data_IF_311149360478
#
_entry.id   IF_311149360478
#
_cell.length_a   1.000
_cell.length_b   1.000
_cell.length_c   1.000
_cell.angle_alpha   90.00
_cell.angle_beta   90.00
_cell.angle_gamma   90.00
#
_symmetry.space_group_name_H-M   'P 1'
#
loop_
_entity.id
_entity.type
_entity.pdbx_description
1 polymer ?
#
# COMPACT_ATOMS: atom_id res chain seq x y z
N UNK A 1 32.81 -26.29 20.52
CA UNK A 1 32.23 -25.09 20.03
C UNK A 1 31.66 -25.29 17.87
N UNK A 2 32.71 -25.78 17.43
CA UNK A 2 32.74 -25.65 16.08
C UNK A 2 31.10 -26.92 15.58
N UNK A 3 31.03 -27.49 16.26
CA UNK A 3 30.05 -28.20 16.00
C UNK A 3 28.38 -27.40 16.62
N UNK A 4 28.39 -26.95 17.43
CA UNK A 4 27.48 -25.96 18.33
C UNK A 4 27.42 -24.51 16.97
N UNK A 5 28.69 -24.25 16.53
CA UNK A 5 28.46 -22.86 15.70
C UNK A 5 27.62 -23.92 14.06
N UNK A 6 27.98 -24.67 13.82
CA UNK A 6 27.32 -25.61 12.51
C UNK A 6 25.91 -25.78 12.32
N UNK A 7 25.80 -26.15 13.86
CA UNK A 7 24.14 -26.18 14.31
C UNK A 7 23.19 -25.24 14.29
N UNK A 8 23.57 -24.08 14.71
CA UNK A 8 23.26 -22.96 14.81
C UNK A 8 22.85 -22.43 13.33
N UNK A 9 24.07 -22.40 12.35
CA UNK A 9 24.18 -21.93 10.98
C UNK A 9 22.90 -22.44 10.36
N UNK A 10 23.13 -24.22 10.68
CA UNK A 10 22.38 -25.16 9.73
C UNK A 10 20.91 -25.01 10.16
N UNK A 11 20.45 -24.85 11.03
CA UNK A 11 19.05 -24.31 12.10
C UNK A 11 18.62 -23.10 11.10
N UNK A 12 19.53 -21.92 11.50
CA UNK A 12 19.01 -20.51 11.01
C UNK A 12 18.90 -20.73 9.31
N UNK A 13 19.54 -21.33 8.47
CA UNK A 13 18.99 -21.88 7.27
C UNK A 13 17.51 -22.28 6.97
N UNK A 14 17.86 -23.63 7.53
CA UNK A 14 16.78 -24.15 7.62
C UNK A 14 15.24 -23.67 7.81
N UNK A 15 15.66 -22.46 8.87
CA UNK A 15 13.69 -21.73 9.25
C UNK A 15 13.65 -20.73 8.27
N UNK A 16 14.97 -19.97 7.60
CA UNK A 16 14.69 -19.02 6.47
C UNK A 16 14.14 -19.55 5.65
N UNK A 17 14.58 -20.91 4.68
CA UNK A 17 14.00 -21.37 3.67
C UNK A 17 12.65 -22.17 3.92
N UNK A 18 12.34 -22.26 5.26
CA UNK A 18 11.00 -22.63 4.96
C UNK A 18 10.09 -21.44 5.10
N UNK A 19 10.54 -20.52 5.62
CA UNK A 19 9.56 -19.22 5.34
C UNK A 19 9.58 -17.98 4.67
N UNK A 20 10.60 -18.16 4.12
CA UNK A 20 11.26 -17.28 2.86
C UNK A 20 10.31 -17.62 1.70
N UNK A 21 9.45 -18.25 0.97
CA UNK A 21 8.10 -18.06 0.17
C UNK A 21 6.87 -17.78 0.66
N UNK A 22 6.79 -17.87 1.92
CA UNK A 22 5.91 -17.39 2.49
C UNK A 22 5.73 -15.70 2.75
N UNK A 23 6.41 -15.06 3.37
CA UNK A 23 6.90 -13.87 3.47
C UNK A 23 6.46 -12.82 2.25
N UNK A 24 7.61 -13.54 1.40
CA UNK A 24 7.16 -13.15 0.12
C UNK A 24 5.59 -12.85 -0.63
N UNK A 25 5.21 -13.86 -0.27
CA UNK A 25 3.82 -14.02 -0.89
C UNK A 25 3.03 -12.86 -0.28
N UNK A 26 3.11 -12.73 1.10
CA UNK A 26 2.66 -11.90 1.95
C UNK A 26 3.03 -10.34 1.32
N UNK A 27 4.18 -9.95 1.16
CA UNK A 27 4.39 -8.93 0.52
C UNK A 27 3.58 -8.38 -0.81
N UNK A 28 3.43 -9.66 -1.68
CA UNK A 28 3.07 -9.36 -3.25
C UNK A 28 1.86 -8.99 -2.83
N UNK A 29 0.93 -9.88 -2.28
CA UNK A 29 -0.42 -9.57 -1.97
C UNK A 29 -0.88 -8.51 -1.37
N UNK A 30 -0.10 -7.75 -0.15
CA UNK A 30 -0.23 -6.67 0.44
C UNK A 30 -0.42 -5.48 -0.75
N UNK A 31 0.86 -5.49 -1.53
CA UNK A 31 1.15 -4.90 -3.03
C UNK A 31 -0.25 -4.74 -3.74
N UNK A 32 -0.25 -5.99 -4.01
CA UNK A 32 -1.57 -6.32 -4.81
C UNK A 32 -2.82 -5.30 -4.13
N UNK A 33 -3.26 -6.11 -2.99
CA UNK A 33 -4.28 -5.47 -2.14
C UNK A 33 -4.10 -3.91 -2.65
N UNK A 34 -3.50 -3.02 -2.49
CA UNK A 34 -2.72 -1.27 -2.22
C UNK A 34 -3.69 -1.28 -3.70
N UNK A 35 -2.41 -1.65 -4.69
CA UNK A 35 -2.62 -1.26 -6.14
C UNK A 35 -4.69 -1.51 -6.33
N UNK A 36 -4.93 -2.38 -6.42
CA UNK A 36 -6.68 -2.57 -6.51
C UNK A 36 -7.26 -1.77 -5.72
N UNK A 37 -7.11 -1.50 -4.17
CA UNK A 37 -7.90 -0.43 -3.82
C UNK A 37 -7.57 0.83 -4.44
N UNK A 38 -6.18 1.13 -4.60
CA UNK A 38 -5.94 2.74 -5.52
C UNK A 38 -6.87 2.93 -6.85
N UNK A 39 -7.38 1.43 -7.75
CA UNK A 39 -7.74 1.38 -8.80
C UNK A 39 -9.35 2.00 -8.66
N UNK A 40 -9.69 0.97 -7.10
CA UNK A 40 -11.51 0.94 -6.69
C UNK A 40 -11.63 2.55 -6.76
N UNK A 41 -10.68 3.43 -5.91
CA UNK A 41 -10.98 4.12 -5.05
C UNK A 41 -10.89 5.79 -6.52
N UNK A 42 -10.04 5.45 -7.68
CA UNK A 42 -10.17 6.41 -8.90
C UNK A 42 -11.41 5.96 -9.82
N UNK A 43 -11.88 4.78 -9.53
CA UNK A 43 -13.09 4.99 -10.42
C UNK A 43 -14.30 5.20 -10.10
N UNK A 44 -14.27 4.94 -8.47
CA UNK A 44 -15.63 5.83 -7.80
C UNK A 44 -15.47 7.77 -8.13
N UNK A 45 -13.71 7.71 -7.45
CA UNK A 45 -13.85 8.89 -7.25
C UNK A 45 -13.26 10.18 -8.56
N UNK A 46 -13.33 9.55 -9.46
CA UNK A 46 -13.16 9.95 -10.96
C UNK A 46 -13.99 9.72 -11.84
N UNK A 47 -15.50 9.16 -11.35
CA UNK A 47 -16.46 9.19 -11.77
C UNK A 47 -17.58 10.14 -12.44
N UNK A 48 -18.26 10.36 -13.36
CA UNK A 48 -19.34 11.44 -13.32
C UNK A 48 -20.02 12.38 -12.51
N UNK A 49 -20.12 11.82 -10.99
CA UNK A 49 -20.90 12.04 -9.87
C UNK A 49 -20.09 12.82 -8.90
N UNK A 50 -18.81 12.13 -9.16
CA UNK A 50 -17.70 12.95 -7.75
C UNK A 50 -17.02 13.61 -8.43
N UNK A 51 -16.19 13.16 -9.01
CA UNK A 51 -14.48 14.20 -9.35
C UNK A 51 -13.60 14.54 -8.25
N UNK A 52 -13.98 13.99 -7.51
CA UNK A 52 -12.73 13.80 -6.07
C UNK A 52 -12.77 12.89 -5.36
N UNK A 53 -11.80 12.79 -4.51
CA UNK A 53 -11.53 11.52 -3.49
C UNK A 53 -11.49 12.04 -1.90
N UNK A 54 -12.40 12.29 -1.37
CA UNK A 54 -12.51 12.87 0.03
C UNK A 54 -12.49 11.85 1.11
N UNK A 55 -12.28 12.73 2.40
CA UNK A 55 -12.07 12.01 3.56
C UNK A 55 -12.94 11.18 4.01
N UNK A 56 -14.56 10.78 3.60
CA UNK A 56 -15.47 9.99 3.54
C UNK A 56 -14.80 8.67 3.04
N UNK A 57 -14.29 8.89 1.57
CA UNK A 57 -13.66 7.57 0.90
C UNK A 57 -12.25 7.42 1.42
N UNK A 58 -11.66 7.68 2.12
CA UNK A 58 -10.42 7.31 2.49
C UNK A 58 -10.37 6.73 3.47
N UNK A 59 -11.82 6.81 4.58
CA UNK A 59 -12.15 6.15 5.87
C UNK A 59 -12.67 4.98 5.77
N UNK A 60 -13.49 4.68 4.55
CA UNK A 60 -14.07 3.62 4.00
C UNK A 60 -12.99 2.66 3.53
N UNK A 61 -11.88 3.47 2.56
CA UNK A 61 -11.03 2.99 2.35
C UNK A 61 -10.01 1.84 3.65
N UNK A 62 -9.58 2.58 4.94
CA UNK A 62 -9.36 2.10 5.87
C UNK A 62 -9.91 0.77 6.06
N UNK A 63 -11.20 0.70 6.33
CA UNK A 63 -11.84 -0.36 6.76
C UNK A 63 -12.19 -1.19 5.85
N UNK A 64 -11.88 -0.90 4.40
CA UNK A 64 -11.60 -2.38 3.56
C UNK A 64 -10.13 -2.40 3.96
N UNK A 65 -9.22 -2.11 3.56
CA UNK A 65 -8.03 -2.38 3.79
C UNK A 65 -7.97 -3.16 5.43
N UNK A 66 -8.71 -2.85 6.52
CA UNK A 66 -8.50 -3.56 7.61
C UNK A 66 -9.12 -4.88 7.95
N UNK A 67 -10.03 -4.98 7.00
CA UNK A 67 -10.54 -6.40 6.45
C UNK A 67 -9.45 -7.21 6.02
N UNK A 68 -8.35 -7.00 5.38
CA UNK A 68 -7.57 -7.71 4.50
C UNK A 68 -5.97 -8.28 5.53
N UNK A 69 -6.89 -7.25 6.98
CA UNK A 69 -5.49 -7.76 7.58
C UNK A 69 -4.28 -6.63 8.13
N UNK A 70 -4.73 -5.83 7.22
CA UNK A 70 -3.77 -3.88 7.13
C UNK A 70 -4.18 -3.36 8.67
N UNK A 71 -2.86 -2.39 9.04
CA UNK A 71 -3.10 -2.01 10.27
C UNK A 71 -4.16 -0.58 9.33
N UNK A 72 -5.54 0.32 9.89
CA UNK A 72 -6.07 1.34 9.34
C UNK A 72 -5.17 2.97 9.73
N UNK A 73 -4.58 2.90 10.64
CA UNK A 73 -3.91 3.53 11.52
C UNK A 73 -2.70 3.50 10.37
N UNK A 74 -2.04 2.97 9.73
CA UNK A 74 -0.61 2.87 9.53
C UNK A 74 -0.82 3.01 7.43
N UNK A 75 -1.81 3.76 7.06
CA UNK A 75 -2.04 3.79 5.80
C UNK A 75 -2.20 5.08 5.43
N UNK A 76 -1.31 5.55 4.86
CA UNK A 76 -0.90 7.05 4.16
C UNK A 76 -1.68 7.42 2.78
N UNK A 77 -2.56 8.36 2.70
CA UNK A 77 -3.36 8.56 1.45
C UNK A 77 -2.61 10.34 0.52
N UNK A 78 -2.27 10.04 -0.44
CA UNK A 78 -1.50 11.35 -1.18
C UNK A 78 -2.82 11.52 -2.16
N UNK A 79 -3.43 12.76 -2.47
CA UNK A 79 -4.66 12.81 -3.55
C UNK A 79 -4.01 14.29 -4.45
N UNK A 80 -3.60 13.82 -5.54
CA UNK A 80 -3.52 15.18 -6.14
C UNK A 80 -4.25 15.23 -7.63
N UNK A 81 -4.38 16.45 -8.31
CA UNK A 81 -4.55 16.83 -9.76
C UNK A 81 -3.86 17.29 -10.48
N UNK A 82 -4.04 16.97 -11.94
CA UNK A 82 -2.81 17.39 -12.67
C UNK A 82 -3.26 18.90 -13.15
N UNK A 83 -4.07 19.68 -12.54
CA UNK A 83 -4.33 20.95 -12.60
C UNK A 83 -3.64 21.93 -11.31
N UNK A 84 -3.39 20.97 -10.50
CA UNK A 84 -2.81 21.70 -8.90
C UNK A 84 -4.36 22.24 -8.23
N UNK A 85 -5.56 21.94 -8.69
CA UNK A 85 -6.89 21.98 -7.92
C UNK A 85 -6.53 21.18 -6.67
N UNK A 86 -7.91 20.96 -5.41
CA UNK A 86 -7.40 20.17 -5.04
C UNK A 86 -8.37 19.25 -5.20
N UNK A 87 -8.06 18.12 -5.74
CA UNK A 87 -8.76 16.76 -5.73
C UNK A 87 -9.47 15.87 -4.50
N UNK A 88 -9.51 16.36 -3.34
CA UNK A 88 -9.94 15.95 -2.31
C UNK A 88 -11.37 16.26 -1.76
N UNK A 89 -11.46 17.53 -2.31
CA UNK A 89 -12.74 18.17 -1.91
C UNK A 89 -13.74 18.20 -2.30
N UNK A 90 -14.98 17.49 -1.73
CA UNK A 90 -16.21 17.50 -2.25
C UNK A 90 -17.16 18.94 -2.31
N UNK A 91 -16.52 20.10 -2.25
CA UNK A 91 -17.32 20.74 -2.60
C UNK A 91 -17.01 21.77 -3.48
N UNK A 92 -15.46 21.30 -4.36
CA UNK A 92 -14.69 22.11 -5.76
C UNK A 92 -14.76 20.68 -6.60
N UNK A 93 -15.51 20.25 -6.94
CA UNK A 93 -15.43 18.10 -7.69
C UNK A 93 -14.34 19.17 -9.10
N UNK A 94 -13.36 18.56 -9.21
CA UNK A 94 -12.72 18.56 -10.76
C UNK A 94 -13.03 18.05 -11.67
N UNK A 95 -13.38 18.99 -12.82
CA UNK A 95 -14.20 18.71 -14.35
C UNK A 95 -13.69 17.92 -14.90
N UNK A 96 -14.04 17.31 -15.76
CA UNK A 96 -13.86 16.41 -16.63
C UNK A 96 -12.84 16.47 -17.67
N UNK A 97 -11.89 15.47 -17.64
CA UNK A 97 -10.61 15.83 -18.74
C UNK A 97 -9.16 16.47 -17.69
N UNK A 98 -9.52 16.36 -16.20
CA UNK A 98 -8.28 16.44 -15.03
C UNK A 98 -8.16 15.59 -14.83
N UNK A 99 -6.89 15.18 -14.54
CA UNK A 99 -6.22 13.93 -13.86
C UNK A 99 -6.23 14.10 -12.54
N UNK A 100 -7.11 12.69 -11.83
CA UNK A 100 -6.87 12.54 -10.40
C UNK A 100 -5.78 11.83 -10.02
N UNK A 101 -4.65 11.94 -9.09
CA UNK A 101 -4.09 10.90 -8.85
C UNK A 101 -4.12 10.60 -7.80
N UNK A 102 -4.37 9.12 -7.38
CA UNK A 102 -3.83 8.56 -5.54
C UNK A 102 -2.74 8.18 -5.70
N UNK A 103 -2.14 7.88 -4.83
CA UNK A 103 -1.07 7.26 -4.04
C UNK A 103 -1.75 6.84 -2.49
N UNK A 104 -1.45 5.62 -2.18
CA UNK A 104 -1.44 4.92 -1.38
C UNK A 104 -0.02 4.35 -0.89
N UNK A 105 -0.18 4.48 0.56
CA UNK A 105 1.94 4.25 1.17
C UNK A 105 1.33 3.36 2.38
N UNK A 106 1.99 2.21 2.71
CA UNK A 106 1.49 1.66 3.88
C UNK A 106 3.50 0.54 4.33
N UNK A 107 3.64 0.79 5.57
CA UNK A 107 4.48 0.38 5.91
C UNK A 107 4.94 -1.27 5.54
N UNK A 108 6.11 -1.86 5.33
CA UNK A 108 6.59 -3.01 5.48
C UNK A 108 6.52 -3.80 6.90
N UNK A 109 6.37 -3.43 8.06
CA UNK A 109 6.29 -3.54 9.35
C UNK A 109 7.41 -4.40 9.69
N UNK A 110 7.11 -5.53 10.06
CA UNK A 110 8.23 -6.74 10.05
C UNK A 110 8.74 -7.98 9.00
N UNK A 111 8.34 -7.44 8.35
CA UNK A 111 8.19 -8.97 7.04
C UNK A 111 9.82 -9.75 6.76
N UNK A 112 10.71 -8.74 6.96
CA UNK A 112 11.85 -8.73 6.25
C UNK A 112 12.64 -9.79 7.07
N UNK A 113 12.02 -9.39 8.67
CA UNK A 113 13.05 -9.95 10.06
C UNK A 113 14.12 -10.95 9.81
N UNK A 114 13.44 -12.09 8.93
CA UNK A 114 13.47 -13.65 9.25
C UNK A 114 14.63 -13.44 8.09
N UNK A 115 15.07 -12.16 7.31
CA UNK A 115 16.36 -12.01 6.75
C UNK A 115 17.50 -11.89 7.31
N UNK A 116 17.19 -11.72 8.65
CA UNK A 116 18.21 -11.62 9.11
C UNK A 116 19.10 -12.63 9.73
N UNK A 117 18.26 -14.32 9.34
CA UNK A 117 18.71 -15.32 9.85
C UNK A 117 19.68 -15.61 9.04
N UNK A 118 19.78 -15.09 7.55
CA UNK A 118 21.11 -15.43 6.89
C UNK A 118 22.07 -14.17 6.62
N UNK A 119 22.12 -13.13 7.54
CA UNK A 119 23.00 -11.91 7.46
C UNK A 119 22.91 -11.16 6.63
N UNK A 120 21.06 -10.85 6.06
CA UNK A 120 21.15 -10.00 5.85
C UNK A 120 20.29 -8.66 6.67
N UNK A 121 20.31 -7.58 6.15
CA UNK A 121 19.62 -6.40 6.84
C UNK A 121 18.30 -6.09 6.47
N UNK A 122 17.43 -5.92 7.65
CA UNK A 122 16.31 -5.70 7.10
C UNK A 122 16.09 -3.99 6.66
N UNK A 123 14.84 -4.45 5.72
CA UNK A 123 14.36 -2.60 5.41
C UNK A 123 13.95 -1.74 6.98
N UNK A 124 14.77 -0.47 6.75
CA UNK A 124 13.92 0.52 7.55
C UNK A 124 12.23 0.55 8.27
N UNK A 125 11.95 0.19 9.19
CA UNK A 125 10.71 0.21 9.75
C UNK A 125 9.93 1.72 8.79
N UNK A 126 11.06 2.66 8.69
CA UNK A 126 10.27 3.58 7.91
C UNK A 126 10.34 3.49 6.68
N UNK A 127 10.43 2.11 5.64
CA UNK A 127 10.39 1.99 4.46
C UNK A 127 8.63 1.44 4.13
N UNK A 128 8.18 2.44 3.13
CA UNK A 128 7.00 2.21 3.17
C UNK A 128 7.14 1.29 1.45
N UNK A 129 5.59 0.40 1.02
CA UNK A 129 5.23 0.00 0.08
C UNK A 129 4.14 1.24 -0.08
N UNK A 130 4.31 1.37 -2.21
CA UNK A 130 3.26 2.18 -2.62
C UNK A 130 2.52 1.80 -3.73
N UNK A 131 1.69 2.20 -3.79
CA UNK A 131 0.46 1.41 -5.20
C UNK A 131 0.16 3.83 -5.26
N UNK A 132 0.20 3.70 -6.73
CA UNK A 132 -0.26 4.89 -7.32
C UNK A 132 -1.18 4.65 -8.33
N UNK A 133 -1.94 5.22 -8.82
CA UNK A 133 -3.09 5.54 -9.85
C UNK A 133 -3.14 6.60 -10.46
N UNK A 134 -3.32 7.07 -11.65
CA UNK A 134 -4.47 8.29 -12.21
C UNK A 134 -5.09 7.80 -13.20
N UNK A 135 -6.35 8.22 -12.90
CA UNK A 135 -7.28 8.17 -13.69
C UNK A 135 -8.23 9.85 -13.86
N UNK A 136 -8.86 10.20 -15.54
CA UNK A 136 -9.10 10.96 -15.58
C UNK A 136 -10.68 11.20 -15.05
N UNK A 137 -10.77 12.42 -14.23
CA UNK A 137 -12.39 12.85 -13.70
C UNK A 137 -13.52 12.63 -15.32
N UNK A 138 -14.39 12.08 -14.79
CA UNK A 138 -15.90 12.04 -16.03
C UNK A 138 -16.92 12.93 -15.34
N UNK A 139 -16.16 13.68 -13.94
CA UNK A 139 -17.10 15.11 -13.46
C UNK A 139 -17.64 15.79 -14.39
N UNK A 140 -19.10 16.11 -14.66
CA UNK A 140 -19.59 17.12 -15.27
C UNK A 140 -21.20 17.66 -14.54
N UNK A 141 -21.22 19.19 -14.33
CA UNK A 141 -21.69 19.83 -13.34
C UNK A 141 -23.06 20.09 -13.74
#
# INVERSE_FOLDING_TARGET
MKSLLVFVLFAAMLCWFMFAPLYKHVFIVRHAVLQKEVDYMLEVGASGDHGYVDQAMISESRQRLATLGMNPEAVLYEVRSTSGAAADNSAAPVLRGTGIQLTIRYPYERIFEIDRLVGMTPLSADTLMSATGMKMSEYVP
#
